data_IF_806664218189
#
_entry.id   IF_806664218189
#
_cell.length_a   1.000
_cell.length_b   1.000
_cell.length_c   1.000
_cell.angle_alpha   90.00
_cell.angle_beta   90.00
_cell.angle_gamma   90.00
#
_symmetry.space_group_name_H-M   'P 1'
#
loop_
_entity.id
_entity.type
_entity.pdbx_description
1 polymer ?
#
# COMPACT_ATOMS: atom_id res chain seq x y z
N UNK A 1 -38.10 -4.18 16.49
CA UNK A 1 -36.68 -4.47 16.42
C UNK A 1 -35.54 -3.47 17.42
N UNK A 2 -35.05 -4.34 18.00
CA UNK A 2 -34.28 -3.72 19.04
C UNK A 2 -33.20 -2.72 18.36
N UNK A 3 -32.68 -1.09 19.11
CA UNK A 3 -32.28 -0.53 18.14
C UNK A 3 -30.58 -0.49 17.99
N UNK A 4 -30.13 -1.49 19.01
CA UNK A 4 -28.75 -2.32 18.75
C UNK A 4 -29.04 -3.33 17.79
N UNK A 5 -29.65 -4.14 17.52
CA UNK A 5 -30.02 -4.86 15.86
C UNK A 5 -29.77 -3.83 14.86
N UNK A 6 -30.55 -3.24 14.87
CA UNK A 6 -30.57 -2.15 13.81
C UNK A 6 -29.34 -1.29 13.47
N UNK A 7 -28.45 -0.68 14.44
CA UNK A 7 -27.09 -0.24 14.39
C UNK A 7 -26.62 -0.96 14.00
N UNK A 8 -26.11 -2.51 14.10
CA UNK A 8 -25.33 -3.28 13.66
C UNK A 8 -25.72 -3.93 12.69
N UNK A 9 -26.85 -4.22 12.29
CA UNK A 9 -27.09 -4.29 10.61
C UNK A 9 -26.79 -3.84 9.83
N UNK A 10 -26.87 -2.33 9.97
CA UNK A 10 -26.78 -0.99 8.98
C UNK A 10 -25.23 -0.99 9.06
N UNK A 11 -24.42 -1.21 9.97
CA UNK A 11 -22.90 -0.78 9.70
C UNK A 11 -22.70 -2.08 9.31
N UNK A 12 -22.81 -3.71 9.93
CA UNK A 12 -22.70 -4.41 9.04
C UNK A 12 -22.92 -4.46 7.09
N UNK A 13 -23.99 -4.33 6.84
CA UNK A 13 -24.52 -3.72 5.56
C UNK A 13 -23.58 -2.52 5.14
N UNK A 14 -23.35 -1.82 5.45
CA UNK A 14 -22.11 -0.82 5.00
C UNK A 14 -20.86 -1.32 4.91
N UNK A 15 -20.40 -1.88 5.90
CA UNK A 15 -19.13 -2.43 5.82
C UNK A 15 -18.49 -3.59 4.94
N UNK A 16 -19.74 -4.61 4.89
CA UNK A 16 -19.92 -5.51 3.67
C UNK A 16 -19.74 -4.95 2.40
N UNK A 17 -20.39 -3.63 1.78
CA UNK A 17 -20.70 -3.36 0.53
C UNK A 17 -19.36 -2.46 0.48
N UNK A 18 -18.41 -1.33 1.33
CA UNK A 18 -17.33 -1.26 1.16
C UNK A 18 -16.50 -2.13 1.09
N UNK A 19 -16.45 -2.73 1.94
CA UNK A 19 -15.68 -4.12 1.61
C UNK A 19 -15.68 -5.10 0.08
N UNK A 20 -16.90 -5.14 -0.36
CA UNK A 20 -17.58 -5.96 -2.00
C UNK A 20 -16.39 -4.91 -2.73
N UNK A 21 -16.66 -3.41 -2.56
CA UNK A 21 -16.14 -2.62 -3.64
C UNK A 21 -14.68 -2.66 -3.19
N UNK A 22 -13.92 -2.48 -2.12
CA UNK A 22 -12.63 -2.63 -2.21
C UNK A 22 -11.66 -3.56 -2.75
N UNK A 23 -12.49 -4.95 -2.77
CA UNK A 23 -11.84 -5.89 -2.92
C UNK A 23 -12.13 -5.99 -4.58
N UNK A 24 -13.52 -6.08 -5.24
CA UNK A 24 -13.73 -5.46 -6.34
C UNK A 24 -12.18 -4.71 -7.23
N UNK A 25 -12.24 -3.56 -6.47
CA UNK A 25 -11.24 -2.79 -7.37
C UNK A 25 -9.71 -3.64 -6.89
N UNK A 26 -9.10 -4.15 -5.94
CA UNK A 26 -8.00 -4.55 -5.24
C UNK A 26 -7.68 -5.39 -6.20
N UNK A 27 -9.21 -6.68 -6.54
CA UNK A 27 -8.87 -8.11 -7.72
C UNK A 27 -8.74 -7.26 -9.19
N UNK A 28 -9.09 -5.68 -9.49
CA UNK A 28 -8.93 -5.40 -10.85
C UNK A 28 -7.22 -4.91 -11.06
N UNK A 29 -6.59 -4.63 -10.00
CA UNK A 29 -5.60 -4.09 -10.55
C UNK A 29 -4.31 -5.48 -10.24
N UNK A 30 -4.75 -6.31 -10.17
CA UNK A 30 -3.17 -7.29 -10.45
C UNK A 30 -3.13 -7.74 -12.30
N UNK A 31 -4.26 -7.32 -12.64
CA UNK A 31 -3.40 -7.58 -14.48
C UNK A 31 -2.93 -6.32 -14.71
N UNK A 32 -2.96 -5.56 -14.23
CA UNK A 32 -2.70 -3.89 -14.37
C UNK A 32 -1.12 -3.95 -13.83
N UNK A 33 -0.62 -4.52 -12.71
CA UNK A 33 0.79 -4.97 -11.75
C UNK A 33 1.57 -5.60 -12.53
N UNK A 34 0.46 -6.97 -13.19
CA UNK A 34 1.26 -7.07 -14.20
C UNK A 34 1.97 -6.83 -15.41
N UNK A 35 1.16 -6.14 -16.33
CA UNK A 35 1.24 -5.50 -17.68
C UNK A 35 2.19 -4.10 -16.92
N UNK A 36 2.48 -3.18 -16.02
CA UNK A 36 3.26 -2.48 -15.38
C UNK A 36 4.45 -3.43 -15.30
N UNK A 37 4.74 -4.20 -14.64
CA UNK A 37 5.74 -5.06 -14.39
C UNK A 37 6.48 -5.57 -16.24
N UNK A 38 5.71 -5.64 -17.06
CA UNK A 38 5.69 -6.28 -18.15
C UNK A 38 6.26 -5.02 -19.13
N UNK A 39 5.92 -3.55 -18.98
CA UNK A 39 6.33 -2.77 -19.38
C UNK A 39 7.53 -2.93 -20.11
N UNK A 40 8.02 -1.91 -21.33
CA UNK A 40 9.32 -1.85 -21.90
C UNK A 40 9.33 -0.51 -22.69
N UNK A 41 10.44 0.17 -22.71
CA UNK A 41 10.78 1.43 -23.62
C UNK A 41 10.99 0.85 -24.64
N UNK A 42 11.35 -0.42 -25.15
CA UNK A 42 11.44 -1.33 -26.57
C UNK A 42 11.84 -1.93 -26.67
N UNK A 43 11.05 -2.95 -27.21
CA UNK A 43 11.14 -4.52 -27.39
C UNK A 43 11.37 -4.78 -28.76
N UNK A 44 12.15 -5.64 -29.01
CA UNK A 44 12.49 -6.38 -30.27
C UNK A 44 13.19 -5.74 -31.17
N UNK A 45 14.39 -4.97 -30.28
CA UNK A 45 15.06 -3.50 -30.91
C UNK A 45 16.48 -3.99 -30.88
N UNK A 46 17.37 -3.66 -31.76
CA UNK A 46 18.51 -3.21 -31.44
C UNK A 46 19.51 -2.00 -31.37
N UNK A 47 18.37 -0.93 -31.20
CA UNK A 47 18.83 -0.07 -31.34
C UNK A 47 17.47 1.01 -30.86
N UNK A 48 18.04 1.90 -30.21
CA UNK A 48 16.75 2.87 -29.86
C UNK A 48 17.62 3.78 -28.61
N UNK A 49 17.10 4.87 -28.57
CA UNK A 49 17.30 6.44 -27.73
C UNK A 49 16.68 6.56 -26.94
N UNK A 50 16.87 6.33 -25.82
CA UNK A 50 15.98 6.90 -24.64
C UNK A 50 15.91 7.90 -23.68
N UNK A 51 15.04 8.84 -23.22
CA UNK A 51 15.30 10.49 -22.31
C UNK A 51 15.31 9.63 -20.77
N UNK A 52 16.80 10.20 -20.08
CA UNK A 52 16.49 9.91 -18.93
C UNK A 52 15.95 11.13 -18.08
N UNK A 53 15.08 10.99 -17.42
CA UNK A 53 14.62 12.53 -16.76
C UNK A 53 15.27 12.88 -15.46
N UNK A 54 15.69 12.32 -14.71
CA UNK A 54 16.54 12.41 -13.14
C UNK A 54 15.94 13.39 -12.37
N UNK A 55 14.33 13.42 -11.55
CA UNK A 55 13.31 14.11 -11.34
C UNK A 55 13.80 14.95 -10.37
N UNK A 56 14.72 14.30 -9.57
CA UNK A 56 15.11 14.63 -8.07
C UNK A 56 16.58 15.41 -8.23
N UNK A 57 17.73 15.42 -9.56
CA UNK A 57 18.98 15.85 -9.93
C UNK A 57 19.80 15.26 -9.21
N UNK A 58 19.71 13.87 -8.37
CA UNK A 58 20.79 13.13 -7.77
C UNK A 58 21.10 11.74 -8.75
N UNK A 59 21.02 11.50 -10.05
CA UNK A 59 20.87 10.87 -10.53
C UNK A 59 19.94 9.78 -10.48
N UNK A 60 19.95 8.82 -12.25
CA UNK A 60 18.66 8.03 -11.96
C UNK A 60 19.30 6.12 -11.86
N UNK A 61 18.87 5.16 -11.66
CA UNK A 61 18.95 3.55 -11.39
C UNK A 61 19.40 3.55 -12.52
N UNK A 62 18.60 3.64 -14.16
CA UNK A 62 19.36 3.86 -15.33
C UNK A 62 17.96 2.74 -15.99
N UNK A 63 18.86 1.67 -16.69
CA UNK A 63 18.28 0.84 -17.64
C UNK A 63 18.62 -0.59 -17.67
N UNK A 64 17.59 -1.07 -17.41
CA UNK A 64 17.93 -3.15 -17.58
C UNK A 64 17.70 -3.31 -19.21
N UNK A 65 17.95 -4.42 -19.45
CA UNK A 65 18.29 -5.11 -20.62
C UNK A 65 18.05 -6.40 -20.17
N UNK A 66 16.86 -7.27 -21.42
CA UNK A 66 16.75 -8.33 -21.81
C UNK A 66 16.81 -8.82 -22.51
N UNK A 67 16.93 -10.33 -22.57
CA UNK A 67 16.84 -10.99 -24.11
C UNK A 67 16.66 -11.88 -23.93
N UNK A 68 15.99 -12.86 -25.23
CA UNK A 68 15.04 -14.04 -25.45
C UNK A 68 16.50 -14.76 -25.04
N UNK A 69 16.48 -16.14 -24.01
CA UNK A 69 17.25 -17.07 -23.92
C UNK A 69 16.87 -17.85 -22.12
N UNK A 70 17.85 -18.80 -22.00
CA UNK A 70 18.13 -19.55 -20.84
C UNK A 70 19.32 -19.17 -20.41
N UNK A 71 19.31 -18.99 -18.61
CA UNK A 71 20.51 -19.15 -18.13
C UNK A 71 21.28 -20.57 -18.05
N UNK A 72 22.56 -20.94 -19.44
CA UNK A 72 22.74 -21.94 -19.45
C UNK A 72 24.59 -21.88 -19.58
N UNK A 73 25.34 -22.80 -19.30
CA UNK A 73 26.92 -22.65 -19.72
C UNK A 73 27.43 -23.79 -20.03
N UNK A 74 27.03 -23.95 -21.29
CA UNK A 74 27.52 -24.87 -22.27
C UNK A 74 29.14 -25.07 -22.33
N UNK A 75 29.57 -24.22 -22.43
CA UNK A 75 31.23 -24.68 -22.48
C UNK A 75 31.78 -24.49 -21.49
N UNK A 76 30.98 -24.31 -20.04
CA UNK A 76 31.56 -24.71 -18.53
C UNK A 76 32.80 -23.23 -18.21
N UNK A 77 32.72 -22.46 -19.10
CA UNK A 77 33.62 -21.01 -18.65
C UNK A 77 33.09 -20.22 -17.16
N UNK A 78 32.07 -20.68 -16.71
CA UNK A 78 31.45 -20.09 -15.16
C UNK A 78 31.34 -18.68 -16.05
N UNK A 79 30.49 -18.58 -17.37
CA UNK A 79 29.78 -17.27 -17.11
C UNK A 79 28.64 -18.06 -18.64
N UNK A 80 27.32 -16.96 -18.16
CA UNK A 80 26.14 -17.55 -18.88
C UNK A 80 26.84 -16.69 -20.10
N UNK A 81 26.03 -18.17 -21.01
CA UNK A 81 26.10 -18.55 -22.56
C UNK A 81 25.72 -16.98 -23.37
N UNK A 82 24.51 -16.89 -22.43
CA UNK A 82 23.64 -15.44 -23.03
C UNK A 82 24.41 -13.88 -22.51
N UNK A 83 24.88 -13.85 -21.87
CA UNK A 83 25.69 -12.70 -21.87
C UNK A 83 27.06 -12.76 -22.86
N UNK A 84 27.45 -13.66 -22.74
CA UNK A 84 28.99 -13.77 -24.07
C UNK A 84 28.01 -13.66 -25.44
N UNK A 85 27.05 -14.31 -25.49
CA UNK A 85 26.36 -13.78 -26.67
C UNK A 85 25.99 -12.73 -27.05
N UNK A 86 25.77 -11.94 -26.04
CA UNK A 86 24.85 -10.38 -26.55
C UNK A 86 25.71 -9.43 -26.20
N UNK A 87 26.26 -8.45 -27.07
CA UNK A 87 26.98 -7.55 -27.09
C UNK A 87 25.65 -6.23 -27.48
N UNK A 88 25.81 -5.34 -25.94
CA UNK A 88 25.19 -3.77 -26.05
C UNK A 88 26.29 -2.94 -25.83
N UNK A 89 26.00 -2.00 -26.64
CA UNK A 89 26.93 -0.85 -26.47
C UNK A 89 26.32 0.52 -26.68
N UNK A 90 27.05 1.42 -25.21
CA UNK A 90 26.00 2.77 -25.66
C UNK A 90 26.55 3.32 -26.10
N UNK A 91 25.97 4.19 -27.21
CA UNK A 91 26.61 4.75 -28.25
C UNK A 91 26.85 6.75 -27.62
N UNK A 92 25.82 6.81 -26.81
CA UNK A 92 25.63 8.19 -26.40
C UNK A 92 24.88 8.12 -24.62
N UNK A 93 25.49 8.44 -23.86
CA UNK A 93 25.22 8.86 -22.47
C UNK A 93 25.17 10.32 -22.05
N UNK A 94 24.29 10.46 -21.00
CA UNK A 94 24.89 11.79 -20.06
C UNK A 94 26.00 12.16 -19.49
N UNK A 95 25.97 12.87 -18.48
CA UNK A 95 27.15 13.18 -17.63
C UNK A 95 26.31 11.90 -16.38
N UNK A 96 27.07 11.98 -15.59
CA UNK A 96 26.83 10.69 -14.43
C UNK A 96 26.95 11.24 -13.23
N UNK A 97 26.38 10.74 -11.91
CA UNK A 97 26.55 11.49 -10.49
C UNK A 97 27.96 10.54 -9.90
N UNK A 98 28.90 11.34 -9.79
CA UNK A 98 30.23 10.41 -9.36
C UNK A 98 30.08 10.09 -8.00
N UNK A 99 29.13 10.70 -7.23
CA UNK A 99 28.78 10.46 -5.64
C UNK A 99 28.24 8.70 -5.36
N UNK A 100 27.82 8.59 -6.58
CA UNK A 100 27.24 6.85 -6.75
C UNK A 100 28.21 6.16 -6.91
N UNK A 101 28.38 5.35 -6.44
CA UNK A 101 29.52 4.03 -6.55
C UNK A 101 29.41 3.13 -7.81
N UNK A 102 30.59 3.27 -8.33
CA UNK A 102 30.88 2.63 -9.77
C UNK A 102 30.12 3.83 -10.98
N UNK A 103 29.44 4.77 -10.52
CA UNK A 103 29.08 5.23 -11.54
C UNK A 103 29.96 5.83 -12.76
N UNK A 104 30.95 6.77 -12.03
CA UNK A 104 32.22 7.43 -12.73
C UNK A 104 32.69 6.38 -13.83
N UNK A 105 33.04 4.99 -13.07
CA UNK A 105 34.03 3.78 -13.70
C UNK A 105 33.23 3.52 -14.88
N UNK A 106 31.44 3.28 -15.01
CA UNK A 106 30.74 2.69 -15.77
C UNK A 106 30.42 3.89 -16.73
N UNK A 107 30.76 5.87 -16.12
CA UNK A 107 30.39 6.22 -17.38
C UNK A 107 28.93 6.10 -18.21
N UNK A 108 28.23 5.38 -17.61
CA UNK A 108 26.81 5.08 -17.91
C UNK A 108 26.77 4.34 -19.30
N UNK A 109 27.89 3.42 -19.40
CA UNK A 109 27.80 2.67 -20.15
C UNK A 109 27.71 1.07 -20.08
N UNK A 110 26.94 0.51 -20.55
CA UNK A 110 26.59 -0.81 -20.55
C UNK A 110 27.36 -1.56 -19.40
N UNK A 111 26.40 -2.60 -18.75
CA UNK A 111 28.13 -3.48 -17.81
C UNK A 111 26.70 -4.85 -17.47
N UNK A 112 27.76 -5.97 -17.29
CA UNK A 112 26.92 -7.23 -17.16
C UNK A 112 26.38 -7.08 -15.41
N UNK A 113 25.33 -7.47 -15.51
CA UNK A 113 24.60 -7.23 -14.57
C UNK A 113 23.09 -8.46 -14.34
N UNK A 114 23.30 -10.06 -13.78
CA UNK A 114 21.83 -10.16 -14.38
C UNK A 114 21.34 -9.95 -12.76
N UNK A 115 22.18 -10.37 -11.77
CA UNK A 115 21.85 -9.90 -10.20
C UNK A 115 22.90 -9.01 -9.21
N UNK A 116 22.49 -8.04 -8.27
CA UNK A 116 23.29 -7.05 -8.26
C UNK A 116 24.63 -7.53 -7.52
N UNK A 117 25.64 -6.90 -8.26
CA UNK A 117 26.84 -7.43 -7.92
C UNK A 117 27.89 -8.40 -8.33
N UNK A 118 26.90 -9.47 -9.63
CA UNK A 118 27.29 -10.35 -9.79
C UNK A 118 27.65 -10.86 -11.54
N UNK A 119 27.69 -9.53 -11.90
CA UNK A 119 27.94 -9.34 -13.09
C UNK A 119 27.58 -10.56 -13.84
N UNK A 120 28.36 -11.36 -14.67
CA UNK A 120 27.50 -12.45 -15.94
C UNK A 120 28.22 -13.72 -14.97
N UNK A 121 28.60 -14.27 -14.15
CA UNK A 121 28.97 -15.65 -13.35
C UNK A 121 27.50 -16.67 -13.10
N UNK A 122 28.11 -17.65 -14.07
CA UNK A 122 26.86 -19.16 -14.22
C UNK A 122 27.38 -19.39 -12.64
N UNK A 123 26.13 -19.24 -12.57
CA UNK A 123 25.62 -20.01 -11.00
C UNK A 123 24.10 -19.82 -10.50
N UNK A 124 23.72 -20.99 -10.29
CA UNK A 124 22.15 -21.10 -9.31
C UNK A 124 21.73 -19.78 -8.72
N UNK A 125 22.42 -19.07 -8.16
CA UNK A 125 22.25 -17.29 -7.41
C UNK A 125 22.12 -16.30 -8.25
N UNK A 126 22.90 -16.69 -9.51
CA UNK A 126 22.94 -15.73 -10.56
C UNK A 126 21.74 -15.35 -11.51
N UNK A 127 20.41 -15.72 -11.15
CA UNK A 127 19.53 -15.77 -12.29
C UNK A 127 18.76 -14.71 -11.88
N UNK A 128 18.18 -14.28 -13.06
CA UNK A 128 16.81 -13.59 -12.79
C UNK A 128 15.60 -14.27 -13.57
N UNK A 129 14.57 -14.68 -12.87
CA UNK A 129 13.37 -15.16 -13.23
C UNK A 129 11.93 -13.95 -13.86
N UNK A 130 12.32 -12.53 -13.33
CA UNK A 130 11.36 -11.59 -13.28
C UNK A 130 10.25 -11.07 -14.59
N UNK A 131 11.35 -11.72 -15.63
CA UNK A 131 10.27 -12.18 -17.29
C UNK A 131 10.27 -13.03 -18.08
N UNK A 132 10.62 -14.51 -16.97
CA UNK A 132 10.59 -15.58 -17.34
C UNK A 132 9.02 -15.95 -18.16
N UNK A 133 8.29 -15.60 -18.19
CA UNK A 133 6.71 -15.74 -18.76
C UNK A 133 7.11 -15.25 -19.89
N UNK A 134 7.67 -14.12 -20.30
CA UNK A 134 8.00 -13.96 -21.94
C UNK A 134 9.69 -14.56 -22.29
N UNK A 135 9.71 -15.55 -21.72
CA UNK A 135 11.26 -15.98 -21.90
C UNK A 135 11.99 -15.46 -22.54
N UNK A 136 12.32 -14.20 -21.05
CA UNK A 136 13.13 -13.20 -20.86
C UNK A 136 14.21 -13.35 -20.12
N UNK A 137 15.66 -13.06 -20.21
CA UNK A 137 16.40 -13.35 -19.45
C UNK A 137 17.09 -12.35 -19.28
N UNK A 138 17.76 -11.51 -17.41
CA UNK A 138 18.45 -10.02 -17.57
C UNK A 138 20.04 -10.50 -17.68
N UNK A 139 20.38 -9.56 -18.82
CA UNK A 139 21.83 -10.12 -19.26
C UNK A 139 22.86 -8.89 -18.28
N UNK A 140 22.25 -7.39 -18.43
CA UNK A 140 22.89 -6.28 -17.19
C UNK A 140 22.13 -4.88 -17.13
N UNK A 141 22.65 -4.03 -16.89
CA UNK A 141 22.07 -2.51 -16.81
C UNK A 141 23.42 -1.50 -17.63
N UNK A 142 22.41 -0.33 -18.19
CA UNK A 142 23.17 1.13 -17.99
C UNK A 142 22.72 2.30 -17.83
N UNK A 143 23.24 3.22 -17.62
CA UNK A 143 22.85 4.43 -17.24
C UNK A 143 22.85 4.22 -15.75
N UNK A 144 24.20 3.91 -14.82
CA UNK A 144 23.90 3.94 -13.52
C UNK A 144 24.19 5.27 -12.55
N UNK A 145 23.83 6.15 -12.35
CA UNK A 145 23.94 7.34 -11.97
C UNK A 145 23.70 8.52 -13.04
N UNK A 146 23.07 8.13 -13.68
CA UNK A 146 22.77 9.16 -15.02
C UNK A 146 22.14 10.30 -14.66
N UNK A 147 22.51 11.39 -14.67
CA UNK A 147 21.51 12.41 -14.80
C UNK A 147 20.99 12.94 -15.87
N UNK A 148 19.78 14.19 -15.98
CA UNK A 148 18.28 13.93 -17.26
C UNK A 148 19.45 14.18 -18.51
N UNK A 149 19.40 13.38 -19.39
CA UNK A 149 19.64 13.49 -21.00
C UNK A 149 19.41 12.13 -21.82
N UNK A 150 19.52 12.37 -22.59
CA UNK A 150 19.56 10.71 -23.90
C UNK A 150 20.26 9.80 -23.44
N UNK A 151 20.10 8.48 -23.71
CA UNK A 151 20.91 7.51 -23.89
C UNK A 151 20.63 6.50 -25.15
N UNK A 152 21.48 6.44 -25.74
CA UNK A 152 21.42 5.93 -27.01
C UNK A 152 22.16 4.35 -27.18
N UNK A 153 21.52 3.24 -27.62
CA UNK A 153 22.37 2.34 -27.35
C UNK A 153 22.44 1.09 -29.04
N UNK A 154 22.92 0.46 -29.04
CA UNK A 154 23.04 -0.53 -30.34
C UNK A 154 23.42 -1.85 -29.61
N UNK A 155 22.58 -2.92 -30.41
CA UNK A 155 23.06 -4.39 -29.90
C UNK A 155 23.43 -5.49 -31.36
N UNK A 156 24.15 -6.09 -30.86
CA UNK A 156 24.40 -7.50 -31.97
C UNK A 156 22.95 -8.15 -32.30
N UNK A 157 21.96 -8.42 -31.36
CA UNK A 157 20.77 -9.04 -31.36
C UNK A 157 20.16 -8.16 -30.90
N UNK A 158 18.71 -8.89 -30.67
CA UNK A 158 16.92 -8.14 -30.08
C UNK A 158 16.90 -8.07 -28.89
N UNK A 159 16.66 -6.83 -27.98
CA UNK A 159 16.77 -6.57 -26.72
C UNK A 159 15.65 -6.26 -26.45
N UNK A 160 15.12 -6.39 -25.44
CA UNK A 160 14.25 -6.00 -24.56
C UNK A 160 14.51 -4.72 -23.31
N UNK A 161 14.21 -3.41 -23.44
CA UNK A 161 14.58 -2.27 -22.49
C UNK A 161 13.88 -1.54 -21.20
N UNK A 162 13.73 -1.66 -20.38
CA UNK A 162 13.07 -1.18 -18.97
C UNK A 162 13.62 -0.10 -18.73
N UNK A 163 13.27 0.85 -18.15
CA UNK A 163 13.39 2.15 -17.90
C UNK A 163 13.11 2.13 -16.24
N UNK A 164 14.21 1.64 -15.55
CA UNK A 164 13.77 0.78 -14.13
C UNK A 164 13.39 2.31 -13.25
N UNK A 165 13.06 3.23 -13.18
CA UNK A 165 12.26 4.39 -12.64
C UNK A 165 10.96 4.63 -12.75
N UNK A 166 10.79 4.32 -14.02
CA UNK A 166 9.16 4.16 -14.48
C UNK A 166 8.75 3.21 -14.25
N UNK A 167 8.96 1.95 -14.57
CA UNK A 167 8.45 0.31 -14.16
C UNK A 167 8.66 0.27 -12.55
N UNK A 168 9.23 1.20 -11.45
CA UNK A 168 9.01 1.25 -10.00
C UNK A 168 8.15 2.04 -9.84
N UNK A 169 7.77 3.40 -10.57
CA UNK A 169 6.80 4.15 -10.39
C UNK A 169 5.48 3.80 -10.36
N UNK A 170 5.23 2.97 -11.91
CA UNK A 170 4.16 2.54 -12.11
C UNK A 170 3.46 1.53 -11.25
N UNK A 171 4.42 0.84 -10.77
CA UNK A 171 4.46 -0.63 -10.00
C UNK A 171 3.99 -0.23 -8.51
N UNK A 172 4.28 0.68 -7.67
CA UNK A 172 4.29 1.12 -6.42
C UNK A 172 2.98 2.24 -6.56
N UNK A 173 2.14 2.90 -7.86
CA UNK A 173 0.96 3.58 -8.26
C UNK A 173 -0.22 2.34 -7.72
N UNK A 174 0.29 1.30 -8.78
CA UNK A 174 -0.95 0.31 -8.99
C UNK A 174 -0.96 -0.76 -7.39
N UNK A 175 0.52 -1.09 -6.43
CA UNK A 175 0.29 -1.64 -5.98
C UNK A 175 0.31 -1.11 -4.21
N UNK A 176 0.27 0.11 -4.26
CA UNK A 176 -0.76 1.24 -3.42
C UNK A 176 -1.98 0.64 -3.22
N UNK A 177 -2.64 0.83 -4.66
CA UNK A 177 -4.37 0.77 -4.97
C UNK A 177 -4.57 -0.81 -4.73
N UNK A 178 -3.61 -1.49 -5.12
CA UNK A 178 -3.89 -3.30 -4.22
C UNK A 178 -4.08 -3.31 -3.25
N UNK A 179 -3.19 -2.91 -2.24
CA UNK A 179 -2.92 -3.29 -1.31
C UNK A 179 -3.73 -2.60 -0.35
N UNK A 180 -4.20 -1.50 -0.80
CA UNK A 180 -5.72 -0.72 -0.15
C UNK A 180 -6.95 -1.59 -0.75
N UNK A 181 -6.71 -1.91 -1.77
CA UNK A 181 -8.21 -2.57 -2.28
C UNK A 181 -8.55 -3.30 -1.61
N UNK A 182 -7.46 -4.85 -0.91
CA UNK A 182 -7.84 -5.70 -0.29
C UNK A 182 -7.31 -5.64 1.47
N UNK A 183 -7.09 -4.26 1.82
CA UNK A 183 -6.95 -4.26 3.05
C UNK A 183 -8.44 -3.91 3.45
N UNK A 184 -8.89 -3.19 2.54
CA UNK A 184 -10.45 -2.40 2.85
C UNK A 184 -11.41 -3.35 2.40
N UNK A 185 -10.85 -4.45 1.53
CA UNK A 185 -11.68 -5.46 1.12
C UNK A 185 -12.30 -6.45 1.81
N UNK A 186 -11.05 -7.25 2.22
CA UNK A 186 -10.74 -8.53 3.46
C UNK A 186 -11.47 -7.97 4.83
N UNK A 187 -10.89 -6.71 5.13
CA UNK A 187 -11.54 -6.26 6.59
C UNK A 187 -12.97 -5.94 6.61
N UNK A 188 -13.45 -5.61 5.33
CA UNK A 188 -14.83 -4.96 5.49
C UNK A 188 -15.59 -6.31 5.04
N UNK A 189 -15.50 -7.40 4.41
CA UNK A 189 -16.25 -8.38 4.02
C UNK A 189 -16.14 -8.89 5.36
N UNK A 190 -14.83 -9.68 6.08
CA UNK A 190 -15.25 -10.92 6.82
C UNK A 190 -15.62 -10.08 8.13
N UNK A 191 -15.46 -8.58 8.82
CA UNK A 191 -16.17 -8.15 9.34
C UNK A 191 -17.85 -7.14 9.48
N UNK A 192 -17.99 -7.12 7.96
CA UNK A 192 -19.19 -6.90 7.92
C UNK A 192 -20.08 -8.19 8.22
N UNK A 193 -20.07 -9.20 7.65
CA UNK A 193 -20.82 -10.53 7.28
C UNK A 193 -21.23 -11.21 9.09
N UNK A 194 -19.72 -10.76 9.76
CA UNK A 194 -20.13 -10.83 11.21
C UNK A 194 -21.12 -10.35 12.00
N UNK A 195 -20.93 -8.70 11.50
CA UNK A 195 -21.84 -7.93 12.42
C UNK A 195 -23.39 -7.99 11.50
N UNK A 196 -23.15 -8.71 10.10
CA UNK A 196 -25.00 -8.95 9.86
C UNK A 196 -25.06 -10.30 10.82
N UNK A 197 -24.55 -11.38 10.47
CA UNK A 197 -25.10 -12.79 11.24
C UNK A 197 -25.60 -12.39 13.00
N UNK A 198 -24.51 -11.91 13.73
CA UNK A 198 -24.72 -11.03 15.12
C UNK A 198 -26.37 -10.12 15.31
N UNK A 199 -25.91 -8.97 14.10
CA UNK A 199 -27.16 -7.97 14.21
C UNK A 199 -29.08 -9.41 13.74
N UNK A 200 -28.55 -10.21 12.73
CA UNK A 200 -29.72 -10.87 12.32
C UNK A 200 -30.16 -12.23 13.35
N UNK A 201 -29.56 -12.19 13.92
CA UNK A 201 -29.22 -13.32 15.39
C UNK A 201 -29.71 -12.59 15.98
N UNK A 202 -29.78 -10.99 16.92
CA UNK A 202 -30.38 -10.35 17.92
C UNK A 202 -31.68 -10.22 16.87
N UNK A 203 -31.80 -9.82 15.80
CA UNK A 203 -33.20 -9.64 15.17
C UNK A 203 -34.40 -10.47 15.41
N UNK A 204 -33.89 -11.76 15.03
CA UNK A 204 -34.84 -12.75 15.69
C UNK A 204 -35.22 -13.53 17.00
N UNK A 205 -34.37 -13.01 17.83
CA UNK A 205 -33.95 -13.46 19.39
C UNK A 205 -34.79 -12.79 19.99
N UNK A 206 -34.78 -11.34 20.12
CA UNK A 206 -34.96 -10.05 20.86
C UNK A 206 -36.35 -10.20 20.56
N UNK A 207 -37.18 -10.33 21.75
CA UNK A 207 -38.80 -9.75 21.48
C UNK A 207 -38.59 -8.40 21.76
N UNK A 208 -40.03 -7.66 21.21
CA UNK A 208 -40.15 -6.88 21.61
C UNK A 208 -40.62 -6.32 22.70
N UNK A 209 -39.94 -5.95 23.97
CA UNK A 209 -40.45 -4.55 24.80
C UNK A 209 -40.26 -4.01 24.82
N UNK A 210 -41.91 -3.59 24.78
CA UNK A 210 -42.47 -2.14 24.57
C UNK A 210 -41.92 -1.60 25.71
N UNK A 211 -41.37 -0.70 26.10
CA UNK A 211 -40.21 0.68 26.61
C UNK A 211 -41.29 0.22 28.09
N UNK A 212 -40.42 -0.66 29.16
CA UNK A 212 -40.95 -0.45 30.49
C UNK A 212 -41.04 1.04 30.60
N UNK A 213 -41.91 1.70 30.88
CA UNK A 213 -42.12 2.68 31.10
C UNK A 213 -41.81 2.86 32.99
N UNK A 214 -40.42 3.72 32.97
CA UNK A 214 -39.98 3.84 34.67
C UNK A 214 -41.50 4.30 35.37
N UNK A 215 -41.90 3.26 35.98
CA UNK A 215 -43.49 3.01 36.81
C UNK A 215 -42.48 3.85 38.14
N UNK A 216 -42.37 5.62 38.16
CA UNK A 216 -41.83 5.84 39.60
C UNK A 216 -42.46 5.89 40.86
N UNK A 217 -42.13 4.29 41.68
CA UNK A 217 -43.43 4.31 42.44
C UNK A 217 -42.22 5.22 43.94
N UNK A 218 -43.14 6.00 44.03
CA UNK A 218 -42.44 6.86 46.03
C UNK A 218 -42.52 5.79 46.83
N UNK A 219 -41.54 5.71 47.71
CA UNK A 219 -41.96 4.69 48.61
C UNK A 219 -42.47 5.29 50.05
N UNK A 220 -43.59 4.81 50.42
CA UNK A 220 -44.73 5.19 51.07
C UNK A 220 -44.04 4.04 52.67
N UNK A 221 -43.57 4.91 53.08
CA UNK A 221 -43.26 4.74 54.46
C UNK A 221 -43.65 6.12 55.55
N UNK A 222 -44.53 6.25 56.22
CA UNK A 222 -44.96 7.15 57.02
C UNK A 222 -46.19 7.77 56.96
N UNK A 223 -47.49 7.21 56.73
CA UNK A 223 -48.83 8.20 56.80
C UNK A 223 -49.19 7.07 57.69
N UNK A 224 -49.64 8.04 58.31
CA UNK A 224 -50.68 7.44 59.65
C UNK A 224 -50.34 7.53 61.40
N UNK A 225 -50.80 8.86 61.82
CA UNK A 225 -51.90 9.20 62.20
C UNK A 225 -52.07 10.35 63.33
N UNK A 226 -53.35 11.00 62.99
CA UNK A 226 -54.31 12.11 62.95
C UNK A 226 -53.58 13.00 64.42
N UNK A 227 -53.95 14.60 64.51
CA UNK A 227 -54.99 15.02 65.27
C UNK A 227 -54.43 15.96 66.44
N UNK A 228 -55.40 17.15 65.83
CA UNK A 228 -55.10 18.03 67.09
C UNK A 228 -53.90 18.96 67.82
N UNK A 229 -54.31 20.52 66.86
CA UNK A 229 -53.90 21.74 67.08
C UNK A 229 -54.92 22.02 68.82
N UNK A 230 -54.14 22.29 69.75
CA UNK A 230 -53.83 23.77 69.83
C UNK A 230 -52.77 24.51 70.75
N UNK A 231 -52.21 25.54 70.55
CA UNK A 231 -51.54 27.02 71.32
C UNK A 231 -50.83 26.90 72.44
N UNK A 232 -49.55 27.92 72.11
CA UNK A 232 -49.50 28.93 73.45
C UNK A 232 -47.38 28.96 73.27
N UNK A 233 -47.34 29.96 72.53
CA UNK A 233 -45.85 30.53 72.85
C UNK A 233 -46.03 31.92 73.92
N UNK A 234 -45.08 31.84 74.64
CA UNK A 234 -44.03 33.12 74.48
C UNK A 234 -42.71 33.03 75.07
N UNK A 235 -41.66 33.79 73.79
CA UNK A 235 -40.62 34.46 74.19
C UNK A 235 -39.02 33.46 74.74
N UNK A 236 -38.00 34.36 73.93
CA UNK A 236 -37.38 35.63 73.34
C UNK A 236 -36.56 35.24 72.57
N UNK A 237 -35.88 35.87 70.98
CA UNK A 237 -34.88 36.31 70.90
C UNK A 237 -33.35 35.64 71.63
N UNK A 238 -32.20 36.18 70.42
CA UNK A 238 -31.92 37.26 69.60
C UNK A 238 -30.77 36.91 68.52
N UNK A 239 -30.74 37.32 67.19
CA UNK A 239 -30.14 37.39 66.52
C UNK A 239 -28.30 38.17 66.17
N UNK A 240 -27.55 37.95 65.41
CA UNK A 240 -27.26 38.87 64.20
C UNK A 240 -25.79 38.73 63.66
N UNK A 241 -25.50 38.72 62.27
CA UNK A 241 -24.81 38.87 61.01
C UNK A 241 -23.60 39.08 61.13
N UNK A 242 -23.28 39.70 60.04
CA UNK A 242 -21.85 39.38 59.22
C UNK A 242 -20.95 40.23 59.17
N UNK A 243 -19.56 40.21 58.34
CA UNK A 243 -18.48 41.04 57.55
C UNK A 243 -17.92 40.65 56.52
N UNK A 244 -18.57 41.67 55.14
CA UNK A 244 -17.48 41.08 53.91
C UNK A 244 -16.43 42.18 53.70
N UNK A 245 -15.20 41.69 53.35
CA UNK A 245 -14.08 42.86 52.86
C UNK A 245 -13.62 43.17 51.44
N UNK A 246 -13.13 43.78 51.18
CA UNK A 246 -13.10 44.88 49.93
C UNK A 246 -12.07 44.46 48.55
N UNK A 247 -12.45 45.06 47.66
CA UNK A 247 -11.61 45.11 45.99
C UNK A 247 -10.47 46.56 46.68
N UNK A 248 -9.73 46.02 45.92
CA UNK A 248 -8.57 47.05 45.40
C UNK A 248 -8.86 47.14 43.33
#
# INVERSE_FOLDING_TARGET
MHTAAKVLLIIGTIATVIGIVGFALGAGQIDDLEDSWNTFEYEDATNGTIMIEDLDGQGDVGLTFWVKGVYEDVDGDDIWDVCQNTEVTITESPEVNNSWEWAEVLDGNFYNEVQPNQGCDANDKNTNYDRDAKGLVKIGRACWGCYEGNVSFESNQKVWVTYDEKVGEEIAEEGLILVLGFALGGGGICCGVLFLIIGGIMALTMKDDKAQEMMFAPPADNLMLSAQTPVVNPNKTHMSQPDFGDKT
#
